data_IF_565313776177
#
_entry.id   IF_565313776177
#
_cell.length_a   1.000
_cell.length_b   1.000
_cell.length_c   1.000
_cell.angle_alpha   90.00
_cell.angle_beta   90.00
_cell.angle_gamma   90.00
#
_symmetry.space_group_name_H-M   'P 1'
#
loop_
_entity.id
_entity.type
_entity.pdbx_description
1 polymer ?
#
# COMPACT_ATOMS: atom_id res chain seq x y z
N UNK A 1 5.44 -0.26 -24.86
CA UNK A 1 5.14 1.11 -25.61
C UNK A 1 6.47 1.84 -25.88
N UNK A 2 6.00 2.01 -27.48
CA UNK A 2 6.92 2.66 -28.50
C UNK A 2 7.38 3.85 -27.74
N UNK A 3 8.94 4.36 -28.45
CA UNK A 3 9.44 5.32 -27.26
C UNK A 3 9.03 7.09 -27.90
N UNK A 4 8.55 6.76 -29.27
CA UNK A 4 7.69 7.77 -29.59
C UNK A 4 6.63 7.84 -28.74
N UNK A 5 5.63 7.30 -28.42
CA UNK A 5 4.34 7.34 -27.65
C UNK A 5 4.62 7.64 -26.26
N UNK A 6 5.89 7.45 -25.77
CA UNK A 6 6.25 7.69 -24.23
C UNK A 6 6.89 9.42 -24.48
N UNK A 7 7.42 9.54 -25.51
CA UNK A 7 7.59 11.14 -25.66
C UNK A 7 6.42 12.09 -25.79
N UNK A 8 5.43 11.12 -26.55
CA UNK A 8 4.32 12.06 -26.95
C UNK A 8 3.37 12.33 -25.36
N UNK A 9 3.33 11.35 -24.85
CA UNK A 9 2.55 11.18 -23.46
C UNK A 9 3.55 11.88 -22.39
N UNK A 10 5.00 11.98 -22.44
CA UNK A 10 5.82 12.83 -21.59
C UNK A 10 5.28 14.59 -21.78
N UNK A 11 5.32 14.79 -22.94
CA UNK A 11 5.10 16.16 -23.42
C UNK A 11 3.57 16.68 -23.01
N UNK A 12 2.50 16.08 -23.40
CA UNK A 12 1.22 16.15 -22.59
C UNK A 12 1.40 16.50 -21.34
N UNK A 13 1.95 15.39 -20.53
CA UNK A 13 2.14 15.46 -18.75
C UNK A 13 2.93 16.84 -18.51
N UNK A 14 3.72 16.95 -19.01
CA UNK A 14 4.57 18.40 -18.82
C UNK A 14 3.72 19.75 -18.68
N UNK A 15 2.43 19.40 -19.90
CA UNK A 15 1.72 20.79 -19.67
C UNK A 15 0.25 20.78 -18.72
N UNK A 16 0.14 19.43 -18.62
CA UNK A 16 -1.08 19.43 -17.78
C UNK A 16 -0.73 19.63 -16.08
N UNK A 17 1.01 19.19 -16.33
CA UNK A 17 1.48 19.32 -14.64
C UNK A 17 2.16 20.97 -14.50
N UNK A 18 2.40 22.03 -15.48
CA UNK A 18 2.76 23.04 -15.49
C UNK A 18 4.14 22.90 -15.05
N UNK A 19 5.30 21.96 -15.60
CA UNK A 19 6.52 21.31 -15.20
C UNK A 19 7.26 20.66 -16.01
N UNK A 20 8.40 20.90 -16.23
CA UNK A 20 8.96 19.47 -17.51
C UNK A 20 8.80 18.04 -17.13
N UNK A 21 8.49 17.23 -17.70
CA UNK A 21 8.20 16.00 -17.35
C UNK A 21 9.28 14.77 -18.62
N UNK A 22 10.39 14.54 -17.39
CA UNK A 22 11.45 13.80 -18.20
C UNK A 22 11.10 12.12 -18.56
N UNK A 23 10.82 11.55 -19.98
CA UNK A 23 10.27 10.28 -19.50
C UNK A 23 10.60 9.43 -18.76
N UNK A 24 10.04 7.98 -18.41
CA UNK A 24 10.49 7.53 -17.30
C UNK A 24 11.35 6.31 -18.09
N UNK A 25 12.31 5.53 -17.68
CA UNK A 25 13.48 4.68 -17.64
C UNK A 25 12.87 3.33 -18.21
N UNK A 26 12.87 2.33 -19.25
CA UNK A 26 12.18 1.40 -19.31
C UNK A 26 11.82 0.57 -18.02
N UNK A 27 13.10 0.41 -16.95
CA UNK A 27 13.19 -0.14 -15.85
C UNK A 27 12.16 0.68 -14.86
N UNK A 28 12.25 1.71 -14.73
CA UNK A 28 11.12 2.46 -14.31
C UNK A 28 9.66 2.05 -14.76
N UNK A 29 9.66 2.02 -16.14
CA UNK A 29 8.32 1.57 -16.70
C UNK A 29 8.34 0.42 -15.68
N UNK A 30 8.63 -1.22 -16.27
CA UNK A 30 8.84 -1.94 -15.93
C UNK A 30 8.33 -2.26 -14.16
N UNK A 31 9.54 -1.21 -13.31
CA UNK A 31 8.73 -1.31 -11.88
C UNK A 31 7.39 -0.98 -11.67
N UNK A 32 7.00 -0.17 -12.29
CA UNK A 32 5.63 0.43 -12.33
C UNK A 32 4.50 -0.39 -12.24
N UNK A 33 4.82 -1.37 -13.21
CA UNK A 33 4.03 -2.53 -13.84
C UNK A 33 3.95 -3.76 -12.45
N UNK A 34 5.03 -3.98 -12.24
CA UNK A 34 5.32 -5.23 -11.21
C UNK A 34 4.55 -4.71 -10.06
N UNK A 35 4.55 -3.34 -9.14
CA UNK A 35 4.20 -2.92 -8.14
C UNK A 35 2.88 -2.45 -8.48
N UNK A 36 2.29 -2.63 -8.93
CA UNK A 36 0.78 -2.60 -9.54
C UNK A 36 -0.45 -1.42 -9.85
N UNK A 37 0.27 -0.10 -10.63
CA UNK A 37 -0.28 0.92 -10.80
C UNK A 37 -1.48 0.81 -12.05
N UNK A 38 -1.66 -0.60 -12.30
CA UNK A 38 -2.83 -0.70 -13.41
C UNK A 38 -3.63 -2.08 -13.17
N UNK A 39 -4.26 -2.46 -12.84
CA UNK A 39 -4.98 -3.43 -12.95
C UNK A 39 -4.42 -4.95 -12.52
N UNK A 40 -5.16 -5.61 -11.69
CA UNK A 40 -4.73 -6.91 -11.14
C UNK A 40 -4.98 -8.22 -11.68
N UNK A 41 -4.12 -9.14 -11.75
CA UNK A 41 -3.51 -9.92 -10.70
C UNK A 41 -1.97 -8.91 -10.71
N UNK A 42 -1.56 -7.52 -10.01
CA UNK A 42 0.09 -7.21 -10.18
C UNK A 42 0.85 -8.27 -9.05
N UNK A 43 2.13 -7.96 -9.17
CA UNK A 43 2.99 -8.95 -8.09
C UNK A 43 3.27 -7.69 -6.99
N UNK A 44 2.98 -6.89 -6.66
CA UNK A 44 3.05 -6.06 -5.40
C UNK A 44 3.14 -6.76 -4.35
N UNK A 45 2.44 -7.76 -3.94
CA UNK A 45 2.72 -8.74 -2.56
C UNK A 45 3.98 -9.84 -2.74
N UNK A 46 3.97 -10.04 -4.18
CA UNK A 46 5.24 -11.27 -4.39
C UNK A 46 6.55 -10.01 -4.64
N UNK A 47 6.38 -9.07 -4.77
CA UNK A 47 7.63 -7.54 -4.34
C UNK A 47 7.75 -7.76 -2.62
N UNK A 48 7.13 -7.37 -2.14
CA UNK A 48 6.73 -7.21 -1.38
C UNK A 48 7.33 -8.23 -0.16
N UNK A 49 7.15 -9.44 -0.73
CA UNK A 49 8.03 -10.87 0.06
C UNK A 49 9.22 -10.41 -0.11
N UNK A 50 9.88 -10.20 -1.57
CA UNK A 50 11.41 -9.73 -1.74
C UNK A 50 11.56 -8.71 -1.10
N UNK A 51 11.17 -8.17 -0.65
CA UNK A 51 12.02 -6.32 0.04
C UNK A 51 12.03 -7.46 1.71
N UNK A 52 10.78 -7.80 2.17
CA UNK A 52 10.54 -8.42 3.67
C UNK A 52 12.13 -9.46 3.72
N UNK A 53 12.51 -10.47 2.59
CA UNK A 53 13.49 -11.57 2.05
C UNK A 53 14.87 -10.98 2.53
N UNK A 54 14.83 -9.81 1.87
CA UNK A 54 16.49 -8.80 1.79
C UNK A 54 16.43 -7.99 2.64
N UNK A 55 15.77 -8.28 3.58
CA UNK A 55 16.18 -7.26 4.80
C UNK A 55 15.73 -5.82 4.85
N UNK A 56 15.20 -5.31 3.99
CA UNK A 56 15.25 -3.90 3.33
C UNK A 56 13.92 -3.57 4.77
N UNK A 57 12.72 -4.30 5.07
CA UNK A 57 11.86 -3.95 5.80
C UNK A 57 11.83 -5.83 6.99
N UNK A 58 12.24 -5.34 8.59
CA UNK A 58 11.70 -6.56 9.30
C UNK A 58 10.72 -6.50 10.05
N UNK A 59 10.44 -7.54 10.43
CA UNK A 59 8.93 -7.80 11.46
C UNK A 59 8.86 -6.99 12.76
N UNK A 60 10.40 -6.54 13.48
CA UNK A 60 10.52 -5.59 13.89
C UNK A 60 10.01 -4.58 13.89
N UNK A 61 10.28 -4.24 12.46
CA UNK A 61 10.00 -2.72 11.97
C UNK A 61 8.28 -2.73 11.73
N UNK A 62 7.91 -3.57 11.55
CA UNK A 62 6.36 -3.79 11.41
C UNK A 62 5.82 -3.86 12.76
N UNK A 63 6.37 -4.63 13.84
CA UNK A 63 5.67 -4.19 15.28
C UNK A 63 5.90 -3.16 16.19
N UNK A 64 6.68 -2.67 15.12
CA UNK A 64 6.60 -1.17 16.35
C UNK A 64 5.65 -0.16 15.37
N UNK A 65 5.55 -0.18 14.22
CA UNK A 65 4.97 0.54 13.81
C UNK A 65 3.00 0.17 13.98
N UNK A 66 2.76 -0.74 14.28
CA UNK A 66 1.56 -1.72 14.87
C UNK A 66 1.76 -0.86 16.44
N UNK A 67 2.48 -0.79 17.00
CA UNK A 67 2.26 -0.35 18.17
C UNK A 67 2.11 1.22 17.88
N UNK A 68 2.92 2.13 17.43
CA UNK A 68 2.60 3.48 16.83
C UNK A 68 0.88 3.54 16.82
N UNK A 69 0.32 3.20 15.65
CA UNK A 69 -0.84 3.15 15.30
C UNK A 69 -2.23 2.58 16.06
N UNK A 70 -1.61 1.71 17.10
CA UNK A 70 -2.85 1.64 18.61
C UNK A 70 -2.66 2.70 19.26
N UNK A 71 -1.31 3.29 19.76
CA UNK A 71 -1.10 4.24 20.15
C UNK A 71 -2.02 5.82 19.81
N UNK A 72 -1.58 6.20 18.71
CA UNK A 72 -2.49 7.03 17.71
C UNK A 72 -4.36 6.59 17.90
N UNK A 73 -4.31 5.56 17.32
CA UNK A 73 -5.66 4.91 18.09
C UNK A 73 -6.34 5.19 19.33
N UNK A 74 -5.71 4.94 20.61
CA UNK A 74 -6.01 5.55 21.21
C UNK A 74 -6.42 6.99 22.36
N UNK A 75 -4.93 7.69 21.33
CA UNK A 75 -5.26 9.17 21.90
C UNK A 75 -6.44 9.47 21.07
N UNK A 76 -6.21 9.12 20.03
CA UNK A 76 -8.44 9.68 19.01
C UNK A 76 -9.46 9.34 20.29
N UNK A 77 -9.36 8.12 20.88
CA UNK A 77 -10.26 7.93 21.26
C UNK A 77 -10.59 8.62 23.02
N UNK A 78 -9.21 9.03 23.28
CA UNK A 78 -9.33 10.03 24.41
C UNK A 78 -9.60 11.58 24.32
N UNK A 79 -9.30 11.77 22.99
CA UNK A 79 -9.84 13.38 22.44
C UNK A 79 -11.12 13.21 22.05
N UNK A 80 -11.97 11.95 21.57
CA UNK A 80 -13.32 11.65 21.35
C UNK A 80 -14.11 11.69 22.75
N UNK A 81 -13.67 10.91 23.52
CA UNK A 81 -14.37 11.02 25.39
C UNK A 81 -14.45 12.42 25.57
N UNK A 82 -12.72 12.99 25.53
CA UNK A 82 -12.69 14.41 26.50
C UNK A 82 -13.59 15.57 25.74
N UNK A 83 -14.07 15.66 24.30
CA UNK A 83 -14.54 16.80 24.27
C UNK A 83 -15.97 16.85 24.50
N UNK A 84 -15.87 18.82 24.85
CA UNK A 84 -17.37 19.04 24.95
C UNK A 84 -17.84 19.29 24.19
N UNK A 85 -17.54 19.35 22.48
CA UNK A 85 -18.51 20.08 21.75
C UNK A 85 -19.16 18.52 21.15
N UNK A 86 -19.39 18.04 21.17
CA UNK A 86 -19.84 16.61 20.76
C UNK A 86 -21.32 16.50 21.45
N UNK A 87 -22.34 15.88 20.92
CA UNK A 87 -23.65 15.52 21.84
C UNK A 87 -23.33 14.31 22.14
N UNK A 88 -24.30 13.51 23.20
CA UNK A 88 -23.40 12.00 23.62
C UNK A 88 -23.82 10.99 22.10
N UNK A 89 -24.99 11.44 21.70
CA UNK A 89 -25.17 10.25 20.40
C UNK A 89 -23.85 10.55 19.78
N UNK A 90 -23.76 11.81 19.19
CA UNK A 90 -22.64 11.68 18.14
C UNK A 90 -21.25 11.34 18.27
N UNK A 91 -21.21 11.84 19.75
CA UNK A 91 -20.05 10.65 20.47
C UNK A 91 -19.96 9.15 20.67
N UNK A 92 -20.82 8.54 20.90
CA UNK A 92 -21.05 7.24 21.03
C UNK A 92 -20.83 6.74 19.44
N UNK A 93 -21.45 7.27 18.81
CA UNK A 93 -21.23 6.72 17.13
C UNK A 93 -19.72 7.20 16.93
N UNK A 94 -18.92 7.77 17.25
CA UNK A 94 -17.82 8.45 16.72
C UNK A 94 -16.74 7.43 17.69
N UNK A 95 -16.61 6.95 18.82
CA UNK A 95 -16.13 5.77 19.77
C UNK A 95 -16.56 4.79 19.45
N UNK A 96 -17.80 3.91 18.41
CA UNK A 96 -17.88 3.04 18.16
C UNK A 96 -16.72 3.11 16.61
N UNK A 97 -16.65 3.48 15.71
CA UNK A 97 -16.75 4.20 14.51
C UNK A 97 -14.68 3.35 14.81
N UNK A 98 -14.24 4.68 15.77
CA UNK A 98 -12.44 4.04 16.33
C UNK A 98 -12.70 3.36 16.66
N UNK A 99 -13.10 2.65 17.47
CA UNK A 99 -12.82 1.29 18.17
C UNK A 99 -13.00 -0.25 16.73
N UNK A 100 -13.59 0.19 15.61
CA UNK A 100 -13.54 -0.88 14.54
C UNK A 100 -12.55 -0.74 13.64
N UNK A 101 -12.30 0.74 14.02
CA UNK A 101 -10.76 0.99 12.74
C UNK A 101 -9.66 -0.17 12.78
N UNK A 102 -9.63 -0.69 11.85
CA UNK A 102 -8.83 -1.66 11.83
C UNK A 102 -7.40 -1.34 11.25
N UNK A 103 -6.08 -2.01 11.13
CA UNK A 103 -4.93 -1.32 10.76
C UNK A 103 -4.39 -2.13 9.64
N UNK A 104 -4.28 -1.80 8.67
CA UNK A 104 -3.31 -2.48 7.48
C UNK A 104 -2.13 -2.25 7.58
N UNK A 105 -1.02 -2.52 7.88
CA UNK A 105 0.52 -2.33 8.40
C UNK A 105 1.66 -2.76 7.46
N UNK A 106 1.99 -1.68 6.52
CA UNK A 106 3.10 -2.57 5.58
C UNK A 106 2.51 -3.63 4.58
N UNK A 107 1.87 -5.00 5.12
CA UNK A 107 2.13 -6.25 4.41
C UNK A 107 1.11 -7.21 5.20
N UNK A 108 0.62 -7.73 4.54
CA UNK A 108 -0.55 -8.92 4.95
C UNK A 108 0.16 -10.06 5.29
N UNK A 109 0.33 -10.76 6.44
CA UNK A 109 1.25 -11.68 7.05
C UNK A 109 1.26 -12.72 5.88
N UNK A 110 0.59 -13.10 5.38
CA UNK A 110 0.20 -14.34 4.07
C UNK A 110 0.94 -14.02 3.20
N UNK A 111 1.82 -13.00 2.96
CA UNK A 111 2.90 -12.41 2.03
C UNK A 111 4.22 -13.58 2.47
N UNK A 112 4.20 -14.02 3.67
CA UNK A 112 5.70 -14.59 3.36
C UNK A 112 5.20 -16.44 3.85
N UNK A 113 3.97 -16.85 3.45
CA UNK A 113 3.23 -18.41 3.37
C UNK A 113 3.43 -18.11 1.75
N UNK A 114 4.46 -19.52 1.37
CA UNK A 114 4.52 -19.87 -0.40
C UNK A 114 2.89 -20.13 -0.75
N UNK A 115 2.36 -21.17 0.11
CA UNK A 115 1.33 -21.95 -0.49
C UNK A 115 -0.22 -20.71 -0.46
N UNK A 116 0.38 -19.30 0.46
CA UNK A 116 -1.58 -18.44 0.27
C UNK A 116 -0.97 -17.75 -0.86
N UNK A 117 0.43 -17.22 -1.27
CA UNK A 117 0.36 -16.80 -2.24
C UNK A 117 1.07 -17.72 -3.71
N UNK A 118 0.49 -18.69 -3.58
CA UNK A 118 0.58 -19.43 -4.70
C UNK A 118 -1.43 -19.50 -5.45
N UNK A 119 -2.10 -19.71 -3.91
CA UNK A 119 -3.49 -19.41 -4.40
C UNK A 119 -4.26 -18.03 -5.11
N UNK A 120 -3.04 -17.00 -3.69
CA UNK A 120 -3.36 -15.72 -4.53
C UNK A 120 -3.06 -15.49 -6.27
N UNK A 121 -2.23 -15.95 -6.58
CA UNK A 121 -1.70 -15.86 -7.51
C UNK A 121 -2.04 -16.67 -8.62
N UNK A 122 -3.04 -17.96 -8.29
CA UNK A 122 -3.70 -19.18 -9.49
C UNK A 122 -4.15 -18.67 -10.51
N UNK A 123 -5.17 -17.50 -10.53
CA UNK A 123 -5.48 -17.00 -12.06
C UNK A 123 -4.81 -16.21 -13.06
N UNK A 124 -3.59 -16.08 -12.48
CA UNK A 124 -2.15 -15.65 -13.52
C UNK A 124 -1.52 -16.59 -13.74
N UNK A 125 -1.03 -16.44 -14.98
CA UNK A 125 -0.21 -17.86 -15.60
C UNK A 125 0.90 -17.41 -15.10
N UNK A 126 1.27 -17.29 -13.82
CA UNK A 126 2.62 -16.70 -13.14
C UNK A 126 2.72 -18.30 -12.16
N UNK A 127 3.21 -19.37 -12.84
CA UNK A 127 3.89 -20.43 -12.22
C UNK A 127 5.38 -20.16 -11.96
N UNK A 128 5.48 -19.96 -10.64
CA UNK A 128 7.05 -19.97 -9.00
C UNK A 128 7.19 -21.78 -9.45
N UNK A 129 7.69 -21.76 -10.72
CA UNK A 129 8.83 -23.39 -11.02
C UNK A 129 9.72 -23.20 -9.67
N UNK A 130 9.46 -24.24 -8.64
CA UNK A 130 10.59 -24.11 -7.68
C UNK A 130 11.70 -24.52 -8.21
#
# INVERSE_FOLDING_TARGET
MSSKYTQSLAKFNAVLQGRTVTPPSQASICLAYIRGNYEMPNLGFATAEAIVKQGYFSPAEKAKAVKMISEVKNGLLDLIKASTWMDKKTKENAIQKASLMDASVAYPDWILNKTAQQIYYKGSNFFFYT
#
